data_IF_519399524270
#
_entry.id   IF_519399524270
#
_cell.length_a   1.000
_cell.length_b   1.000
_cell.length_c   1.000
_cell.angle_alpha   90.00
_cell.angle_beta   90.00
_cell.angle_gamma   90.00
#
_symmetry.space_group_name_H-M   'P 1'
#
loop_
_entity.id
_entity.type
_entity.pdbx_description
1 polymer ?
#
# COMPACT_ATOMS: atom_id res chain seq x y z
N UNK A 1 0.02 12.14 3.13
CA UNK A 1 -1.43 11.73 2.42
C UNK A 1 -0.94 10.30 2.14
N UNK A 2 -1.68 9.56 2.12
CA UNK A 2 -1.51 8.28 1.38
C UNK A 2 -2.52 7.80 0.68
N UNK A 3 -1.14 7.45 -0.64
CA UNK A 3 -1.83 7.46 -1.66
C UNK A 3 -1.05 6.33 -3.05
N UNK A 4 -1.55 5.10 -3.11
CA UNK A 4 -0.66 3.90 -3.81
C UNK A 4 -1.45 4.27 -4.65
N UNK A 5 -1.02 4.29 -6.28
CA UNK A 5 -1.39 3.57 -7.61
C UNK A 5 -0.74 3.04 -8.87
N UNK A 6 -1.04 1.96 -9.15
CA UNK A 6 -0.50 1.04 -10.17
C UNK A 6 -0.97 0.41 -11.48
N UNK A 7 -0.82 0.74 -12.62
CA UNK A 7 -1.43 -0.31 -13.71
C UNK A 7 -2.64 0.03 -14.57
N UNK A 8 -3.45 -0.25 -14.51
CA UNK A 8 -4.36 0.07 -15.20
C UNK A 8 -6.05 0.42 -14.47
N UNK A 9 -5.53 1.99 -13.96
CA UNK A 9 -6.40 2.85 -13.17
C UNK A 9 -7.67 3.66 -13.70
N UNK A 10 -7.69 3.53 -15.30
CA UNK A 10 -8.80 4.37 -15.43
C UNK A 10 -9.74 3.55 -15.56
N UNK A 11 -10.04 2.11 -15.90
CA UNK A 11 -10.56 1.49 -15.98
C UNK A 11 -12.11 1.55 -15.53
N UNK A 12 -13.45 1.62 -15.87
CA UNK A 12 -14.43 1.60 -15.42
C UNK A 12 -14.97 0.33 -15.02
N UNK A 13 -16.27 0.63 -14.04
CA UNK A 13 -16.98 -0.35 -12.98
C UNK A 13 -17.66 -1.14 -14.57
N UNK A 14 -17.94 -0.14 -15.29
CA UNK A 14 -19.49 -0.76 -16.02
C UNK A 14 -18.93 -1.44 -17.32
N UNK A 15 -17.59 -0.88 -17.81
CA UNK A 15 -16.68 -1.41 -18.97
C UNK A 15 -16.75 -2.59 -19.54
N UNK A 16 -16.95 -3.79 -18.33
CA UNK A 16 -17.33 -5.40 -18.56
C UNK A 16 -18.76 -5.80 -19.39
N UNK A 17 -19.60 -4.64 -19.29
CA UNK A 17 -20.89 -4.59 -19.70
C UNK A 17 -21.43 -3.71 -20.53
N UNK A 18 -20.39 -3.64 -21.56
CA UNK A 18 -21.05 -2.32 -22.58
C UNK A 18 -21.07 -3.26 -23.46
N UNK A 19 -21.66 -2.67 -24.67
CA UNK A 19 -22.39 -3.67 -25.81
C UNK A 19 -21.54 -4.03 -26.70
N UNK A 20 -20.04 -3.33 -26.71
CA UNK A 20 -18.94 -3.77 -27.57
C UNK A 20 -18.40 -5.12 -27.04
N UNK A 21 -18.51 -5.25 -25.55
CA UNK A 21 -18.20 -6.54 -24.81
C UNK A 21 -18.87 -7.99 -25.07
N UNK A 22 -19.89 -7.33 -25.17
CA UNK A 22 -21.37 -8.40 -25.24
C UNK A 22 -21.59 -8.78 -26.64
N UNK A 23 -21.04 -8.15 -27.71
CA UNK A 23 -20.87 -8.64 -29.42
C UNK A 23 -20.20 -9.80 -29.43
N UNK A 24 -19.28 -10.22 -28.49
CA UNK A 24 -18.26 -11.36 -28.23
C UNK A 24 -17.17 -11.04 -29.25
N UNK A 25 -17.01 -10.13 -29.68
CA UNK A 25 -15.68 -9.88 -30.00
C UNK A 25 -14.38 -10.43 -29.56
N UNK A 26 -13.27 -11.05 -30.33
CA UNK A 26 -12.59 -11.46 -30.15
C UNK A 26 -10.99 -10.92 -29.41
N UNK A 27 -11.87 -10.20 -28.28
CA UNK A 27 -10.39 -9.35 -27.38
C UNK A 27 -10.02 -9.90 -26.30
N UNK A 28 -9.25 -9.04 -25.66
CA UNK A 28 -8.16 -10.06 -24.78
C UNK A 28 -9.86 -9.73 -23.64
N UNK A 29 -10.07 -10.66 -22.55
CA UNK A 29 -11.07 -10.63 -21.40
C UNK A 29 -11.23 -9.16 -20.80
N UNK A 30 -12.35 -8.77 -20.90
CA UNK A 30 -12.41 -7.57 -20.20
C UNK A 30 -12.03 -7.51 -18.81
N UNK A 31 -11.59 -5.99 -18.36
CA UNK A 31 -11.12 -5.86 -16.48
C UNK A 31 -12.62 -5.88 -15.85
N UNK A 32 -12.21 -6.42 -14.79
CA UNK A 32 -13.04 -6.51 -13.95
C UNK A 32 -12.54 -5.85 -13.05
N UNK A 33 -13.79 -4.75 -12.43
CA UNK A 33 -13.58 -3.33 -11.44
C UNK A 33 -13.80 -3.44 -10.19
N UNK A 34 -13.65 -3.42 -8.78
CA UNK A 34 -14.40 -3.50 -7.90
C UNK A 34 -13.69 -2.26 -7.23
N UNK A 35 -14.95 -1.19 -6.46
CA UNK A 35 -14.38 -0.18 -6.09
C UNK A 35 -15.17 0.06 -4.82
N UNK A 36 -14.24 0.51 -4.13
CA UNK A 36 -15.14 0.74 -2.54
C UNK A 36 -14.92 2.24 -2.16
N UNK A 37 -15.21 3.73 -1.82
CA UNK A 37 -15.33 4.89 -1.60
C UNK A 37 -16.51 5.01 -0.08
N UNK A 38 -15.22 5.69 0.55
CA UNK A 38 -15.52 6.34 1.74
C UNK A 38 -15.33 7.64 1.36
N UNK A 39 -15.99 9.02 0.92
CA UNK A 39 -15.57 10.28 0.96
C UNK A 39 -15.73 10.99 2.90
N UNK A 40 -16.56 10.76 3.54
CA UNK A 40 -16.41 11.36 4.68
C UNK A 40 -15.35 10.53 5.25
N UNK A 41 -14.42 9.55 4.99
CA UNK A 41 -13.39 8.74 6.30
C UNK A 41 -12.02 9.24 5.14
N UNK A 42 -12.36 9.79 4.48
CA UNK A 42 -11.16 10.22 3.15
C UNK A 42 -10.33 9.26 2.53
N UNK A 43 -11.26 7.45 1.98
CA UNK A 43 -11.27 6.35 1.99
C UNK A 43 -11.54 5.65 0.77
N UNK A 44 -10.89 5.72 -0.64
CA UNK A 44 -11.20 5.32 -1.68
C UNK A 44 -10.11 3.85 -2.13
N UNK A 45 -10.84 3.16 -2.67
CA UNK A 45 -9.60 1.64 -3.10
C UNK A 45 -10.76 1.27 -4.40
N UNK A 46 -9.76 2.00 -5.44
CA UNK A 46 -10.24 0.62 -6.93
C UNK A 46 -9.16 -0.27 -7.25
N UNK A 47 -9.70 -1.27 -7.38
CA UNK A 47 -9.01 -2.45 -8.17
C UNK A 47 -9.41 -3.17 -9.73
N UNK A 48 -8.82 -2.91 -10.29
CA UNK A 48 -8.92 -3.68 -11.94
C UNK A 48 -7.97 -4.82 -11.77
N UNK A 49 -9.06 -5.86 -12.31
CA UNK A 49 -8.35 -7.59 -12.82
C UNK A 49 -8.57 -7.96 -13.86
N UNK A 50 -7.95 -8.51 -14.36
CA UNK A 50 -7.86 -9.57 -15.44
C UNK A 50 -8.08 -10.79 -15.31
N UNK A 51 -8.97 -11.27 -15.38
CA UNK A 51 -9.42 -13.08 -14.73
C UNK A 51 -8.87 -13.21 -13.85
N UNK A 52 -8.92 -12.18 -12.86
CA UNK A 52 -8.70 -12.30 -11.37
C UNK A 52 -7.29 -12.04 -10.74
N UNK A 53 -6.43 -11.71 -11.51
CA UNK A 53 -4.48 -10.89 -11.42
C UNK A 53 -5.42 -9.31 -11.80
N UNK A 54 -4.50 -9.56 -10.70
CA UNK A 54 -4.51 -7.73 -10.37
C UNK A 54 -3.59 -6.70 -11.33
N UNK A 55 -4.43 -6.46 -11.97
CA UNK A 55 -3.42 -5.18 -13.47
C UNK A 55 -3.62 -3.89 -13.25
N UNK A 56 -4.59 -3.28 -12.56
CA UNK A 56 -4.38 -1.92 -11.38
C UNK A 56 -4.76 -1.40 -10.72
N UNK A 57 -4.32 -0.63 -9.75
CA UNK A 57 -5.22 -0.36 -8.30
C UNK A 57 -5.26 1.32 -7.98
N UNK A 58 -5.91 1.90 -7.71
CA UNK A 58 -5.72 3.05 -6.79
C UNK A 58 -6.39 2.78 -5.25
N UNK A 59 -5.49 3.43 -4.33
CA UNK A 59 -5.51 3.67 -2.63
C UNK A 59 -5.36 4.21 -2.05
N UNK A 60 -6.02 5.02 -1.37
CA UNK A 60 -6.38 6.24 -0.84
C UNK A 60 -6.89 6.35 0.37
N UNK A 61 -6.04 6.36 1.76
CA UNK A 61 -6.55 6.18 3.04
C UNK A 61 -6.26 5.03 4.04
N UNK A 62 -5.77 4.49 3.32
CA UNK A 62 -5.93 2.87 3.44
C UNK A 62 -4.56 2.13 3.27
N UNK A 63 -3.76 2.03 4.43
CA UNK A 63 -1.91 2.14 4.60
C UNK A 63 -1.81 0.35 4.18
N UNK A 64 -3.16 -0.04 4.53
CA UNK A 64 -2.36 -1.92 5.11
C UNK A 64 -2.74 -2.20 3.29
N UNK A 65 -4.18 -2.07 3.04
CA UNK A 65 -4.98 -2.05 2.26
C UNK A 65 -3.73 -1.77 1.01
N UNK A 66 -3.42 -0.67 1.04
CA UNK A 66 -2.49 0.02 -0.40
C UNK A 66 -1.20 -0.62 -0.27
N UNK A 67 -0.77 -1.44 1.09
CA UNK A 67 0.45 -2.30 0.90
C UNK A 67 0.35 -3.46 0.52
N UNK A 68 -0.85 -4.35 0.65
CA UNK A 68 -0.87 -5.42 0.20
C UNK A 68 -1.52 -5.23 -1.45
N UNK A 69 -2.12 -4.71 -1.82
CA UNK A 69 -2.22 -4.24 -3.58
C UNK A 69 -0.85 -3.97 -4.12
N UNK A 70 0.08 -3.22 -3.68
CA UNK A 70 1.61 -2.87 -4.09
C UNK A 70 2.13 -4.85 -3.95
N UNK A 71 1.86 -5.62 -3.22
CA UNK A 71 2.44 -6.63 -3.23
C UNK A 71 1.74 -7.54 -4.36
N UNK A 72 0.56 -7.33 -4.22
CA UNK A 72 -0.15 -8.26 -5.19
C UNK A 72 0.27 -7.69 -6.66
N UNK A 73 -0.21 -6.60 -6.94
CA UNK A 73 0.38 -6.06 -8.31
C UNK A 73 1.99 -6.41 -8.78
N UNK A 74 2.51 -6.36 -7.97
CA UNK A 74 4.08 -6.20 -8.00
C UNK A 74 4.77 -7.69 -7.96
N UNK A 75 3.80 -8.53 -7.62
CA UNK A 75 3.96 -10.42 -8.30
C UNK A 75 3.05 -10.94 -8.70
N UNK A 76 1.76 -10.05 -9.77
CA UNK A 76 1.49 -10.61 -10.83
C UNK A 76 0.45 -10.97 -10.27
N UNK A 77 0.22 -11.23 -9.10
CA UNK A 77 -1.45 -12.16 -8.61
C UNK A 77 -2.49 -12.26 -7.94
N UNK A 78 -3.53 -13.41 -8.48
CA UNK A 78 -5.13 -13.05 -8.11
C UNK A 78 -5.72 -12.35 -6.91
N UNK A 79 -6.24 -11.74 -6.59
CA UNK A 79 -6.97 -11.20 -5.81
C UNK A 79 -7.36 -12.40 -4.98
N UNK A 80 -7.62 -12.31 -3.61
CA UNK A 80 -8.83 -12.80 -2.80
C UNK A 80 -10.12 -12.85 -3.75
N UNK A 81 -10.77 -13.97 -3.62
CA UNK A 81 -12.39 -14.12 -3.90
C UNK A 81 -13.48 -13.12 -3.36
N UNK A 82 -13.56 -12.85 -1.70
CA UNK A 82 -13.84 -12.00 -1.38
C UNK A 82 -12.84 -11.13 -1.09
N UNK A 83 -13.03 -10.12 -2.20
CA UNK A 83 -12.09 -8.71 -2.15
C UNK A 83 -12.45 -7.58 -1.01
N UNK A 84 -13.21 -7.87 0.04
CA UNK A 84 -13.20 -7.13 1.41
C UNK A 84 -12.41 -7.41 2.32
N UNK A 85 -12.06 -8.72 1.72
CA UNK A 85 -10.47 -9.23 3.29
C UNK A 85 -9.83 -7.80 3.31
N UNK A 86 -8.96 -7.59 1.75
CA UNK A 86 -8.22 -6.20 1.42
C UNK A 86 -8.78 -5.28 2.53
N UNK A 87 -10.03 -4.44 2.73
CA UNK A 87 -10.43 -3.17 3.05
C UNK A 87 -10.41 -3.72 4.79
N UNK A 88 -10.53 -4.96 5.17
CA UNK A 88 -10.46 -4.97 6.32
C UNK A 88 -8.44 -5.18 7.18
N UNK A 89 -8.07 -5.05 6.06
CA UNK A 89 -6.50 -4.80 6.87
C UNK A 89 -6.27 -3.56 7.76
N UNK A 90 -7.09 -2.56 7.12
CA UNK A 90 -7.41 -0.91 7.67
C UNK A 90 -8.35 -1.02 8.68
N UNK A 91 -9.32 -2.47 9.14
CA UNK A 91 -10.40 -1.91 9.87
C UNK A 91 -9.97 -2.02 11.42
N UNK A 92 -10.98 -1.74 12.49
CA UNK A 92 -10.75 -1.40 13.64
C UNK A 92 -9.98 -2.40 14.66
N UNK A 93 -10.29 -3.65 14.02
CA UNK A 93 -9.81 -4.52 14.56
C UNK A 93 -7.96 -4.76 14.04
N UNK A 94 -7.69 -3.92 13.19
CA UNK A 94 -6.27 -3.53 13.00
C UNK A 94 -5.61 -2.19 13.84
N UNK A 95 -6.42 -1.21 13.95
CA UNK A 95 -5.91 -0.78 15.10
C UNK A 95 -6.21 -1.04 16.91
N UNK A 96 -7.12 -2.20 16.88
CA UNK A 96 -6.78 -2.70 18.09
C UNK A 96 -5.92 -3.65 18.57
N UNK A 97 -5.02 -4.72 17.13
CA UNK A 97 -4.33 -5.48 17.20
C UNK A 97 -2.64 -4.94 17.18
N UNK A 98 -2.99 -3.68 17.55
CA UNK A 98 -2.11 -2.40 17.60
C UNK A 98 -1.56 -1.71 16.37
N UNK A 99 -2.56 -0.40 16.30
CA UNK A 99 -2.98 0.60 15.36
C UNK A 99 -1.02 0.53 14.96
N UNK A 100 -1.56 2.06 13.68
CA UNK A 100 -0.39 2.98 13.51
C UNK A 100 1.01 2.80 13.81
N UNK A 101 1.12 2.57 15.69
CA UNK A 101 2.11 2.64 16.31
C UNK A 101 2.24 1.19 16.85
N UNK A 102 1.99 0.31 16.81
CA UNK A 102 2.13 -0.98 17.34
C UNK A 102 2.19 -2.40 16.07
N UNK A 103 2.72 -2.12 15.05
CA UNK A 103 4.12 -2.78 15.00
C UNK A 103 5.10 -2.63 16.08
N UNK A 104 5.54 -3.37 16.94
CA UNK A 104 6.30 -3.37 18.34
C UNK A 104 7.20 -2.64 18.12
N UNK A 105 7.55 -1.92 19.05
CA UNK A 105 8.58 -0.93 19.42
C UNK A 105 10.24 -1.23 19.16
N UNK A 106 10.39 -2.75 19.75
CA UNK A 106 11.53 -3.06 19.02
C UNK A 106 12.00 -3.37 17.53
N UNK A 107 13.64 -3.10 17.15
CA UNK A 107 14.24 -3.47 16.17
C UNK A 107 13.35 -4.27 15.02
N UNK A 108 13.08 -5.59 15.72
CA UNK A 108 12.61 -6.51 14.45
C UNK A 108 10.93 -6.08 13.97
N UNK A 109 10.53 -4.88 14.45
CA UNK A 109 9.30 -4.48 14.07
C UNK A 109 9.24 -4.63 13.04
N UNK A 110 8.37 -4.73 11.79
CA UNK A 110 7.96 -4.04 10.45
C UNK A 110 7.64 -3.02 10.26
N UNK A 111 8.43 -1.99 10.00
CA UNK A 111 8.19 -0.36 10.08
C UNK A 111 8.01 -0.11 8.38
N UNK A 112 8.13 -0.63 7.63
CA UNK A 112 7.21 -0.75 6.16
C UNK A 112 6.93 -2.09 5.22
N UNK A 113 5.76 -2.42 5.38
CA UNK A 113 5.03 -3.52 5.09
C UNK A 113 5.79 -3.97 3.82
N UNK A 114 5.39 -2.92 2.41
CA UNK A 114 5.73 -3.15 1.21
C UNK A 114 6.90 -3.91 1.13
N UNK A 115 7.88 -3.38 1.82
CA UNK A 115 9.76 -3.15 1.29
C UNK A 115 10.39 -4.61 2.44
N UNK A 116 9.11 -4.92 3.54
CA UNK A 116 9.28 -5.50 4.18
C UNK A 116 10.81 -4.93 5.33
N UNK A 117 10.66 -3.98 5.53
CA UNK A 117 11.83 -2.93 5.92
C UNK A 117 11.25 -2.72 7.57
N UNK A 118 12.41 -3.51 8.61
CA UNK A 118 12.48 -3.47 10.07
C UNK A 118 12.60 -2.06 10.57
N UNK A 119 12.48 -1.92 11.85
CA UNK A 119 12.74 -0.41 12.43
C UNK A 119 14.16 -0.43 12.32
N UNK A 120 14.48 -1.35 12.63
CA UNK A 120 16.12 -1.96 13.07
C UNK A 120 17.34 -1.48 12.13
N UNK A 121 16.69 -2.47 10.89
CA UNK A 121 17.04 -1.68 9.69
C UNK A 121 17.37 0.09 9.36
N UNK A 122 16.07 0.17 9.88
CA UNK A 122 15.74 1.63 9.53
C UNK A 122 16.89 2.84 10.74
N UNK A 123 16.65 2.35 11.53
CA UNK A 123 17.76 2.94 12.53
C UNK A 123 18.72 2.70 12.60
N UNK A 124 19.51 1.46 12.10
CA UNK A 124 20.98 1.45 11.49
C UNK A 124 21.01 2.26 10.08
N UNK A 125 20.16 1.98 9.28
CA UNK A 125 20.97 3.11 8.27
C UNK A 125 20.67 4.79 8.57
N UNK A 126 19.94 5.07 9.56
CA UNK A 126 20.17 6.63 10.03
C UNK A 126 21.59 7.10 11.05
N UNK A 127 21.65 5.86 11.52
CA UNK A 127 22.84 5.50 11.76
C UNK A 127 24.33 6.06 11.60
N UNK A 128 24.05 4.93 10.35
CA UNK A 128 24.84 5.20 9.02
C UNK A 128 24.90 6.44 8.51
N UNK A 129 24.39 7.39 8.84
CA UNK A 129 24.28 8.57 8.19
C UNK A 129 23.38 9.44 7.25
N UNK A 130 21.92 8.51 7.43
CA UNK A 130 20.97 8.95 6.11
C UNK A 130 19.87 10.07 7.38
N UNK A 131 19.61 10.74 6.76
CA UNK A 131 18.81 11.88 7.79
C UNK A 131 18.14 12.43 6.63
N UNK A 132 17.55 11.81 5.41
CA UNK A 132 16.01 12.13 5.22
C UNK A 132 15.42 10.60 5.02
N UNK A 133 13.82 10.60 4.51
CA UNK A 133 13.27 9.81 4.29
C UNK A 133 13.99 9.37 2.54
N UNK A 134 13.92 9.93 1.80
CA UNK A 134 15.16 9.77 0.33
C UNK A 134 16.07 9.17 0.60
N UNK A 135 16.99 8.88 1.97
CA UNK A 135 18.12 8.94 1.60
C UNK A 135 18.05 7.19 2.47
N UNK A 136 17.05 6.75 3.38
CA UNK A 136 16.51 6.10 3.80
C UNK A 136 15.40 5.23 2.59
N UNK A 137 15.61 6.11 1.80
CA UNK A 137 14.79 5.39 0.38
C UNK A 137 15.45 4.70 -0.42
N UNK A 138 16.45 5.01 -0.94
CA UNK A 138 17.66 4.60 -1.74
C UNK A 138 18.55 3.94 -1.16
N UNK A 139 18.42 3.73 0.74
CA UNK A 139 19.24 2.15 1.18
C UNK A 139 18.00 1.06 1.45
N UNK A 140 16.93 1.44 1.68
CA UNK A 140 16.54 0.01 2.33
C UNK A 140 14.84 -0.09 1.22
N UNK A 141 14.49 0.56 0.48
CA UNK A 141 13.34 0.76 -0.34
C UNK A 141 11.96 1.11 0.64
N UNK A 142 12.05 1.26 1.66
CA UNK A 142 11.10 1.78 2.16
C UNK A 142 10.59 3.38 2.18
N UNK A 143 9.46 3.40 2.11
CA UNK A 143 8.63 4.75 1.65
C UNK A 143 8.55 5.02 -0.15
N UNK A 144 9.04 3.71 -0.73
CA UNK A 144 8.73 3.70 -2.31
C UNK A 144 7.55 3.30 -2.55
N UNK A 145 7.06 2.06 -1.72
CA UNK A 145 5.90 1.44 -1.84
C UNK A 145 4.32 2.34 -1.86
N UNK A 146 3.79 1.98 -1.16
CA UNK A 146 2.11 2.75 -0.83
C UNK A 146 2.52 4.25 0.48
N UNK A 147 3.72 4.10 1.07
CA UNK A 147 4.16 5.44 1.41
C UNK A 147 3.47 5.49 2.84
N UNK A 148 3.06 4.81 3.34
CA UNK A 148 2.25 4.34 4.59
C UNK A 148 2.98 4.37 5.80
N UNK A 149 4.73 4.14 5.70
CA UNK A 149 5.72 4.33 7.00
C UNK A 149 6.54 5.74 7.09
N UNK A 150 6.16 6.32 5.82
CA UNK A 150 7.05 7.85 5.69
C UNK A 150 7.00 8.89 6.86
N UNK A 151 5.42 8.86 7.78
CA UNK A 151 5.65 9.24 9.37
C UNK A 151 6.73 8.85 9.79
N UNK A 152 6.22 7.15 10.10
CA UNK A 152 7.40 6.78 11.19
C UNK A 152 8.98 6.72 10.52
N UNK A 153 9.07 7.05 9.70
CA UNK A 153 10.58 7.14 9.12
C UNK A 153 10.73 8.40 9.58
N UNK A 154 10.14 9.08 9.34
CA UNK A 154 10.67 10.83 9.30
C UNK A 154 10.89 11.34 11.71
N UNK A 155 9.47 10.55 12.27
CA UNK A 155 9.94 10.30 13.76
C UNK A 155 11.23 9.62 13.98
N UNK A 156 11.84 8.40 13.50
CA UNK A 156 12.71 7.60 13.66
C UNK A 156 13.86 8.32 13.15
N UNK A 157 14.05 8.95 12.10
CA UNK A 157 15.32 10.27 11.69
C UNK A 157 15.24 11.39 13.03
N UNK A 158 14.12 11.90 13.22
CA UNK A 158 14.09 13.02 14.00
C UNK A 158 14.52 12.83 15.56
N UNK A 159 14.09 11.46 15.67
CA UNK A 159 14.70 11.02 17.40
C UNK A 159 15.80 10.81 17.16
N UNK A 160 16.40 10.35 16.12
CA UNK A 160 17.83 10.54 16.65
C UNK A 160 19.30 11.63 16.61
N UNK A 161 18.66 12.83 14.90
CA UNK A 161 18.90 13.53 15.46
C UNK A 161 19.20 14.74 16.84
N UNK A 162 17.74 14.27 17.28
CA UNK A 162 17.30 15.10 18.68
C UNK A 162 18.30 15.04 19.94
N UNK A 163 18.50 13.44 20.03
CA UNK A 163 19.56 13.06 20.86
C UNK A 163 20.67 12.85 20.16
N UNK A 164 21.42 13.21 19.34
CA UNK A 164 22.82 13.49 18.75
C UNK A 164 23.53 14.80 19.08
N UNK A 165 22.15 15.74 19.51
CA UNK A 165 22.12 17.58 19.83
C UNK A 165 21.90 17.28 21.23
N UNK A 166 22.27 16.64 22.31
CA UNK A 166 21.75 16.32 23.80
C UNK A 166 23.34 15.86 24.36
#
# INVERSE_FOLDING_TARGET
>A
MNLALAGAVAADPWDAFSLENAAGESGPPPLQVSLWSDPEHGAYVKMATRAGVLVGFVALGMPRAAAELTLLFESGAELPADRSVILRLDGPEAALAGGPSAAGTGPEATLCRCAGVSRGEVQEAVGNGCSTVEDISRKTRAGTGCGGCRDGLRELIEAHFAAAAA
#
